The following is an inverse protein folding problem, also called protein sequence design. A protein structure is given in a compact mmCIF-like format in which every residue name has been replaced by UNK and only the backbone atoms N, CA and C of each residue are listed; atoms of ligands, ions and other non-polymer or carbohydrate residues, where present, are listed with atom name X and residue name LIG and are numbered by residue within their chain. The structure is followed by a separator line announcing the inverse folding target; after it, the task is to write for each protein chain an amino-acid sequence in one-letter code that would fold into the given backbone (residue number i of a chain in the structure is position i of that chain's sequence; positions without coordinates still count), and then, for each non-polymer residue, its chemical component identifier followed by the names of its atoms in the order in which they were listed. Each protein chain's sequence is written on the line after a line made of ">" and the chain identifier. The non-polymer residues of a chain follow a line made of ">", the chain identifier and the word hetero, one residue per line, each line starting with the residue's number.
data_IF_831601066531
#
_entry.id   IF_831601066531
#
_cell.length_a   1.000
_cell.length_b   1.000
_cell.length_c   1.000
_cell.angle_alpha   90.00
_cell.angle_beta   90.00
_cell.angle_gamma   90.00
#
_symmetry.space_group_name_H-M   'P 1'
#
loop_
_entity.id
_entity.type
_entity.pdbx_description
1 polymer ?
#
# COMPACT_ATOMS: atom_id res chain seq x y z
N UNK A 1 8.12 -20.02 -19.70
CA UNK A 1 8.54 -19.80 -18.45
C UNK A 1 9.61 -20.70 -17.99
N UNK A 2 10.81 -20.23 -18.03
CA UNK A 2 11.52 -21.78 -17.43
C UNK A 2 11.20 -22.62 -16.53
N UNK A 3 11.36 -23.80 -16.57
CA UNK A 3 10.80 -24.78 -15.08
C UNK A 3 12.00 -24.54 -14.08
N UNK A 4 13.76 -23.99 -14.14
CA UNK A 4 14.33 -24.17 -13.21
C UNK A 4 13.61 -22.47 -12.28
N UNK A 5 12.73 -21.59 -13.10
CA UNK A 5 11.78 -20.21 -12.11
C UNK A 5 10.76 -20.78 -11.67
N UNK A 6 10.08 -21.77 -11.85
CA UNK A 6 9.12 -21.87 -10.89
C UNK A 6 9.44 -23.29 -10.13
N UNK A 7 10.67 -24.06 -10.21
CA UNK A 7 11.00 -24.55 -8.64
C UNK A 7 11.68 -23.55 -8.11
N UNK A 8 12.61 -22.20 -8.60
CA UNK A 8 12.78 -21.38 -7.30
C UNK A 8 11.58 -20.80 -6.84
N UNK A 9 11.12 -20.59 -7.47
CA UNK A 9 9.58 -19.64 -7.16
C UNK A 9 9.19 -20.52 -5.89
N UNK A 10 8.88 -21.78 -6.09
CA UNK A 10 8.08 -23.13 -5.11
C UNK A 10 8.70 -22.46 -3.69
N UNK A 11 10.40 -23.16 -4.32
CA UNK A 11 11.18 -23.06 -2.96
C UNK A 11 11.54 -22.01 -2.05
N UNK A 12 11.48 -20.69 -2.49
CA UNK A 12 11.09 -19.42 -1.75
C UNK A 12 9.78 -18.84 -1.15
N UNK A 13 8.69 -19.44 -2.19
CA UNK A 13 7.52 -19.70 -1.47
C UNK A 13 7.30 -20.07 -0.19
N UNK A 14 7.86 -21.29 -0.02
CA UNK A 14 7.51 -22.68 0.89
C UNK A 14 8.69 -21.82 2.06
N UNK A 15 10.10 -21.69 1.97
CA UNK A 15 11.18 -21.47 3.04
C UNK A 15 11.12 -19.65 3.26
N UNK A 16 10.80 -19.02 2.69
CA UNK A 16 10.97 -17.25 2.83
C UNK A 16 9.76 -16.69 2.84
N UNK A 17 8.51 -17.16 1.92
CA UNK A 17 7.25 -16.21 2.14
C UNK A 17 6.50 -16.19 3.24
N UNK A 18 6.49 -17.38 3.56
CA UNK A 18 5.55 -17.97 4.85
C UNK A 18 6.43 -17.83 6.04
N UNK A 19 7.20 -17.46 6.38
CA UNK A 19 8.23 -17.02 7.82
C UNK A 19 7.10 -15.64 8.44
N UNK A 20 6.86 -16.54 9.66
CA UNK A 20 6.25 -15.68 10.33
C UNK A 20 6.46 -14.17 10.23
N UNK A 21 7.79 -14.07 10.63
CA UNK A 21 8.03 -12.02 10.31
C UNK A 21 8.01 -11.42 8.71
N UNK A 22 7.91 -12.36 7.83
CA UNK A 22 6.98 -12.06 6.68
C UNK A 22 5.76 -11.37 6.75
N UNK A 23 4.96 -12.58 7.02
CA UNK A 23 3.44 -12.53 7.12
C UNK A 23 3.27 -11.46 8.05
N UNK A 24 3.36 -11.35 9.40
CA UNK A 24 3.79 -10.48 10.45
C UNK A 24 4.08 -8.97 9.52
N UNK A 25 4.89 -9.11 8.69
CA UNK A 25 5.41 -7.32 8.20
C UNK A 25 4.21 -6.94 6.98
N UNK A 26 3.94 -8.35 6.27
CA UNK A 26 2.81 -7.89 5.19
C UNK A 26 1.29 -7.50 6.00
N UNK A 27 0.80 -8.15 7.22
CA UNK A 27 -0.18 -7.54 7.96
C UNK A 27 -0.10 -6.17 8.17
N UNK A 28 1.16 -6.03 8.56
CA UNK A 28 1.16 -4.61 9.18
C UNK A 28 1.16 -3.34 8.24
N UNK A 29 1.85 -3.74 7.02
CA UNK A 29 1.76 -3.22 5.63
C UNK A 29 0.12 -2.83 5.29
N UNK A 30 -0.55 -4.06 4.89
CA UNK A 30 -1.72 -4.40 5.33
C UNK A 30 -2.86 -2.85 5.53
N UNK A 31 -2.20 -3.27 7.03
CA UNK A 31 -3.70 -2.15 8.02
C UNK A 31 -2.75 -1.05 7.86
N UNK A 32 -1.62 -0.46 7.70
CA UNK A 32 -1.17 0.92 7.20
C UNK A 32 -2.15 1.22 6.08
N UNK A 33 -1.93 0.68 5.05
CA UNK A 33 -2.84 1.24 3.72
C UNK A 33 -4.55 1.62 3.87
N UNK A 34 -4.98 0.21 4.67
CA UNK A 34 -6.15 0.39 4.46
C UNK A 34 -6.46 1.49 5.57
N UNK A 35 -5.58 1.93 6.46
CA UNK A 35 -5.76 3.10 7.28
C UNK A 35 -5.71 4.32 6.62
N UNK A 36 -4.94 4.51 5.83
CA UNK A 36 -4.22 5.61 5.38
C UNK A 36 -5.59 5.83 4.03
N UNK A 37 -6.04 4.98 3.03
CA UNK A 37 -6.90 4.91 2.56
C UNK A 37 -8.00 5.70 3.06
N UNK A 38 -8.63 4.77 4.37
CA UNK A 38 -9.87 4.99 5.08
C UNK A 38 -10.04 6.70 5.45
N UNK A 39 -8.75 7.25 5.65
CA UNK A 39 -8.74 8.36 6.30
C UNK A 39 -8.77 9.45 5.05
N UNK A 40 -8.15 9.12 4.14
CA UNK A 40 -8.26 10.04 3.11
C UNK A 40 -9.87 9.83 2.53
N UNK A 41 -10.54 9.12 2.01
CA UNK A 41 -11.72 8.95 2.10
C UNK A 41 -12.71 9.75 2.48
N UNK A 42 -12.10 10.16 4.22
CA UNK A 42 -13.37 10.87 4.93
C UNK A 42 -13.10 12.12 5.16
N UNK A 43 -11.27 12.88 4.55
CA UNK A 43 -10.56 13.81 4.26
C UNK A 43 -9.95 13.90 3.28
N UNK A 44 -10.87 13.91 2.06
CA UNK A 44 -10.09 14.51 0.57
C UNK A 44 -9.71 15.56 0.46
N UNK A 45 -9.78 16.73 1.44
CA UNK A 45 -8.90 17.48 1.45
C UNK A 45 -7.65 17.56 2.30
N UNK A 46 -6.97 16.98 3.09
CA UNK A 46 -5.71 15.59 3.59
C UNK A 46 -4.64 15.66 2.23
N UNK A 47 -5.29 15.47 0.79
CA UNK A 47 -4.66 14.81 -0.25
C UNK A 47 -3.75 15.84 -0.63
N UNK A 48 -2.98 16.16 -1.18
CA UNK A 48 -2.31 17.36 -2.20
C UNK A 48 -2.93 17.29 -3.71
N UNK A 49 -2.80 18.65 -3.66
CA UNK A 49 -3.56 19.80 -4.91
C UNK A 49 -3.49 18.90 -6.23
N UNK A 50 -2.10 18.36 -6.25
CA UNK A 50 -1.65 17.64 -7.52
C UNK A 50 -2.46 16.78 -7.81
N UNK A 51 -3.07 15.95 -6.77
CA UNK A 51 -4.12 15.16 -6.93
C UNK A 51 -5.17 15.16 -7.05
N UNK A 52 -5.86 15.76 -6.28
CA UNK A 52 -7.35 16.80 -5.91
C UNK A 52 -7.91 17.35 -7.54
N UNK A 53 -6.81 17.96 -8.15
CA UNK A 53 -7.22 18.34 -9.29
C UNK A 53 -7.51 16.90 -10.32
N UNK A 54 -6.87 16.22 -10.31
CA UNK A 54 -7.33 14.80 -10.70
C UNK A 54 -9.12 14.15 -10.15
N UNK A 55 -9.76 14.47 -9.14
CA UNK A 55 -10.67 13.96 -8.65
C UNK A 55 -12.22 14.56 -9.44
N UNK A 56 -11.86 15.55 -10.45
CA UNK A 56 -13.01 15.76 -11.72
C UNK A 56 -12.72 15.02 -12.64
N UNK A 57 -11.75 14.16 -13.10
CA UNK A 57 -11.71 13.71 -14.34
C UNK A 57 -11.58 11.79 -14.08
N UNK A 58 -11.24 12.22 -12.82
CA UNK A 58 -11.11 10.81 -12.45
C UNK A 58 -12.11 10.58 -10.33
N UNK A 59 -12.57 9.27 -10.35
CA UNK A 59 -13.49 9.16 -9.28
C UNK A 59 -12.33 9.24 -7.67
N UNK A 60 -12.46 9.57 -7.06
CA UNK A 60 -11.74 10.08 -5.34
C UNK A 60 -11.36 8.39 -5.12
N UNK A 61 -11.68 7.29 -4.92
CA UNK A 61 -11.27 5.94 -4.71
C UNK A 61 -9.93 6.12 -5.49
N UNK A 62 -10.17 6.23 -7.18
CA UNK A 62 -8.66 6.23 -7.65
C UNK A 62 -7.74 7.36 -7.47
N UNK A 63 -7.83 8.25 -7.58
CA UNK A 63 -7.18 9.47 -6.84
C UNK A 63 -6.54 9.39 -5.60
N UNK A 64 -7.27 8.65 -4.37
CA UNK A 64 -6.89 8.06 -3.42
C UNK A 64 -5.36 7.19 -3.10
N UNK A 65 -5.99 6.16 -4.31
CA UNK A 65 -5.24 4.22 -4.80
C UNK A 65 -3.85 5.29 -4.92
N UNK A 66 -4.06 5.73 -6.18
CA UNK A 66 -2.74 6.27 -6.87
C UNK A 66 -1.90 7.33 -5.87
N UNK A 67 -2.39 8.19 -5.14
CA UNK A 67 -1.87 8.40 -3.72
C UNK A 67 -1.21 7.65 -3.09
N UNK A 68 -2.24 7.03 -2.07
CA UNK A 68 -0.86 5.94 -1.44
C UNK A 68 -0.23 4.85 -2.16
N UNK A 69 -0.29 4.24 -3.49
CA UNK A 69 0.54 3.86 -3.87
C UNK A 69 1.54 4.37 -4.24
N UNK A 70 1.11 5.34 -4.78
CA UNK A 70 2.94 6.59 -4.64
C UNK A 70 3.56 7.05 -3.59
N UNK A 71 3.42 6.24 -2.01
CA UNK A 71 4.07 6.65 -1.13
C UNK A 71 5.11 5.73 -0.95
N UNK A 72 6.28 5.75 -0.51
CA UNK A 72 7.44 5.49 0.06
C UNK A 72 7.42 4.68 1.40
N UNK A 73 7.22 3.50 1.54
CA UNK A 73 6.86 3.16 2.88
C UNK A 73 7.48 3.27 4.34
N UNK A 74 9.00 4.47 4.03
CA UNK A 74 8.77 5.85 5.38
C UNK A 74 8.00 6.76 5.42
N UNK A 75 7.66 6.94 4.54
CA UNK A 75 6.38 8.27 3.99
C UNK A 75 5.31 7.76 4.66
N UNK A 76 4.48 6.74 4.20
CA UNK A 76 3.45 6.07 4.54
C UNK A 76 3.06 5.73 6.20
N UNK A 77 4.25 5.17 6.50
CA UNK A 77 4.51 4.98 7.95
C UNK A 77 4.12 6.26 8.64
N UNK A 78 5.13 7.13 8.20
CA UNK A 78 5.13 8.60 9.15
C UNK A 78 3.73 8.96 9.03
N UNK A 79 2.96 8.96 7.97
CA UNK A 79 1.40 9.57 7.87
C UNK A 79 0.47 8.65 8.50
N UNK A 80 0.95 7.34 8.91
CA UNK A 80 -0.02 6.41 9.22
C UNK A 80 0.22 6.80 11.13
N UNK A 81 1.08 7.16 11.60
CA UNK A 81 1.41 7.21 12.96
C UNK A 81 0.99 8.67 13.38
N UNK A 82 0.39 9.79 12.35
CA UNK A 82 0.26 11.21 12.64
C UNK A 82 -1.39 10.74 12.78
N UNK A 83 -1.87 9.87 12.03
CA UNK A 83 -3.17 9.71 12.13
C UNK A 83 -4.13 9.64 13.62
N UNK A 84 -4.75 10.38 13.97
CA UNK A 84 -5.83 10.71 15.02
C UNK A 84 -6.24 9.66 15.96
#
# INVERSE_FOLDING_TARGET
>A
MDLKFRELKSFLYEKLYRHEDLIRMSDYGKKIIESLFDYFLKHPEKIPDTYKERIEEESLYRVISDYVAGMTDRYAEKIYQSLP
#
